data_IF_226082593258
#
_entry.id   IF_226082593258
#
_cell.length_a   1.000
_cell.length_b   1.000
_cell.length_c   1.000
_cell.angle_alpha   90.00
_cell.angle_beta   90.00
_cell.angle_gamma   90.00
#
_symmetry.space_group_name_H-M   'P 1'
#
loop_
_entity.id
_entity.type
_entity.pdbx_description
1 polymer ?
#
# COMPACT_ATOMS: atom_id res chain seq x y z
N UNK A 1 1.12 5.97 16.78
CA UNK A 1 1.03 6.65 15.42
C UNK A 1 0.11 6.00 14.72
N UNK A 2 -0.63 7.31 14.73
CA UNK A 2 -2.49 7.00 14.14
C UNK A 2 -1.94 6.29 12.43
N UNK A 3 -3.08 5.41 12.16
CA UNK A 3 -2.80 5.16 11.08
C UNK A 3 -2.79 5.99 9.85
N UNK A 4 -3.37 7.25 9.95
CA UNK A 4 -3.36 7.80 8.58
C UNK A 4 -2.41 8.89 8.49
N UNK A 5 -1.01 8.84 9.65
CA UNK A 5 0.21 9.99 9.88
C UNK A 5 0.99 8.23 8.77
N UNK A 6 0.89 7.02 9.36
CA UNK A 6 2.05 6.06 8.78
C UNK A 6 1.32 5.61 7.11
N UNK A 7 0.09 6.50 6.27
CA UNK A 7 -0.18 6.25 5.18
C UNK A 7 0.41 7.40 4.65
N UNK A 8 0.09 8.63 5.42
CA UNK A 8 0.82 9.80 4.99
C UNK A 8 2.15 9.74 4.78
N UNK A 9 3.31 9.31 5.48
CA UNK A 9 4.18 8.63 5.28
C UNK A 9 4.96 7.88 4.13
N UNK A 10 3.92 6.97 3.81
CA UNK A 10 4.49 6.29 2.44
C UNK A 10 3.85 6.89 1.02
N UNK A 11 2.73 7.71 1.36
CA UNK A 11 2.52 9.23 0.32
C UNK A 11 3.41 9.75 -0.01
N UNK A 12 4.61 10.50 1.02
CA UNK A 12 5.43 11.15 0.98
C UNK A 12 6.93 10.36 0.75
N UNK A 13 6.75 9.25 0.70
CA UNK A 13 7.74 8.06 -0.54
C UNK A 13 7.54 8.06 -1.69
N UNK A 14 6.33 8.84 -2.36
CA UNK A 14 6.24 8.84 -3.63
C UNK A 14 4.83 7.30 -3.75
N UNK A 15 4.05 6.72 -2.72
CA UNK A 15 3.24 5.70 -3.20
C UNK A 15 1.98 6.37 -3.22
N UNK A 16 1.14 5.63 -4.08
CA UNK A 16 -0.16 5.79 -4.44
C UNK A 16 -0.63 4.57 -3.77
N UNK A 17 -1.50 5.20 -2.88
CA UNK A 17 -2.14 3.80 -2.16
C UNK A 17 -3.69 3.90 -2.36
N UNK A 18 -4.08 2.77 -2.64
CA UNK A 18 -5.50 2.61 -2.22
C UNK A 18 -6.42 1.49 -1.42
N UNK A 19 -7.05 1.69 -0.45
CA UNK A 19 -7.97 0.89 0.80
C UNK A 19 -8.98 0.58 0.40
N UNK A 20 -9.79 -0.88 0.22
CA UNK A 20 -11.00 -1.00 0.42
C UNK A 20 -11.14 -1.92 1.71
N UNK A 21 -12.65 -1.56 2.30
CA UNK A 21 -13.21 -2.59 2.79
C UNK A 21 -14.34 -3.65 2.71
N UNK A 22 -14.24 -5.10 2.92
CA UNK A 22 -15.00 -6.08 2.54
C UNK A 22 -15.71 -6.45 3.66
N UNK A 23 -17.16 -5.98 3.94
CA UNK A 23 -17.91 -6.55 4.99
C UNK A 23 -18.92 -8.17 4.26
N UNK A 24 -18.36 -9.16 5.50
CA UNK A 24 -18.91 -9.58 5.34
C UNK A 24 -19.94 -10.16 6.21
N UNK A 25 -21.17 -10.12 6.02
CA UNK A 25 -22.64 -10.31 6.42
C UNK A 25 -22.80 -11.00 7.70
N UNK A 26 -22.43 -12.50 7.29
CA UNK A 26 -22.86 -13.76 7.89
C UNK A 26 -22.15 -13.90 8.89
N UNK A 27 -20.57 -13.72 8.72
CA UNK A 27 -19.86 -13.89 9.69
C UNK A 27 -18.83 -12.65 10.52
N UNK A 28 -19.84 -11.57 10.48
CA UNK A 28 -20.09 -10.25 11.25
C UNK A 28 -18.48 -9.73 11.31
N UNK A 29 -17.93 -9.59 9.72
CA UNK A 29 -16.39 -9.79 9.82
C UNK A 29 -16.04 -8.49 9.00
N UNK A 30 -15.01 -7.71 9.12
CA UNK A 30 -14.60 -7.00 7.92
C UNK A 30 -13.21 -7.67 7.34
N UNK A 31 -12.92 -7.39 6.13
CA UNK A 31 -11.81 -7.35 5.47
C UNK A 31 -11.03 -6.55 4.77
N UNK A 32 -9.95 -6.18 5.03
CA UNK A 32 -9.36 -4.81 4.48
C UNK A 32 -8.12 -5.45 2.89
N UNK A 33 -8.22 -4.79 2.34
CA UNK A 33 -7.79 -4.67 0.77
C UNK A 33 -6.90 -3.54 0.60
N UNK A 34 -5.53 -3.65 0.33
CA UNK A 34 -4.76 -2.22 -0.34
C UNK A 34 -3.97 -2.67 -1.30
N UNK A 35 -3.82 -1.76 -2.12
CA UNK A 35 -3.15 -2.01 -3.23
C UNK A 35 -2.36 -0.57 -3.61
N UNK A 36 -1.01 -0.44 -3.98
CA UNK A 36 0.23 0.41 -3.95
C UNK A 36 1.05 -0.03 -5.38
N UNK A 37 1.01 1.61 -5.60
CA UNK A 37 1.86 1.38 -6.57
C UNK A 37 3.40 2.69 -6.81
N UNK A 38 4.36 3.34 -7.13
CA UNK A 38 4.63 4.32 -7.35
C UNK A 38 4.48 5.61 -8.28
N UNK A 39 4.46 6.91 -7.88
CA UNK A 39 3.56 7.61 -7.91
C UNK A 39 4.30 7.89 -9.42
N UNK A 40 4.04 7.92 -10.46
CA UNK A 40 4.97 8.80 -12.36
C UNK A 40 4.83 10.27 -12.23
N UNK A 41 6.40 10.51 -11.73
CA UNK A 41 6.62 12.03 -11.83
C UNK A 41 6.72 12.33 -13.19
N UNK A 42 6.24 14.23 -13.19
CA UNK A 42 6.20 14.62 -14.67
C UNK A 42 6.83 14.63 -16.05
N UNK A 43 8.38 14.11 -14.97
CA UNK A 43 9.41 13.84 -15.86
C UNK A 43 9.72 12.72 -15.49
N UNK A 44 9.53 11.42 -16.10
CA UNK A 44 9.63 10.07 -15.57
C UNK A 44 10.90 9.75 -16.51
N UNK A 45 11.62 9.00 -16.03
CA UNK A 45 12.43 7.49 -17.11
C UNK A 45 12.14 7.10 -17.15
N UNK A 46 12.55 6.39 -18.01
CA UNK A 46 12.56 4.84 -18.51
C UNK A 46 12.19 3.88 -16.92
N UNK A 47 13.04 4.26 -16.50
CA UNK A 47 13.50 3.49 -14.98
C UNK A 47 12.20 3.45 -14.13
N UNK A 48 11.59 5.00 -14.31
CA UNK A 48 10.65 5.16 -13.53
C UNK A 48 9.37 4.69 -13.50
N UNK A 49 8.71 4.42 -15.07
CA UNK A 49 8.19 3.70 -15.65
C UNK A 49 8.22 2.12 -15.07
N UNK A 50 9.33 1.45 -15.16
CA UNK A 50 9.47 0.23 -14.89
C UNK A 50 9.45 -0.12 -13.28
N UNK A 51 9.90 0.89 -12.46
CA UNK A 51 9.68 0.90 -11.30
C UNK A 51 7.85 1.10 -10.59
N UNK A 52 7.14 2.08 -11.43
CA UNK A 52 5.59 2.35 -11.51
C UNK A 52 4.80 1.00 -11.67
N UNK A 53 5.27 0.37 -12.45
CA UNK A 53 4.15 -1.07 -12.81
C UNK A 53 4.33 -1.93 -11.74
N UNK A 54 5.63 -2.30 -10.77
CA UNK A 54 5.47 -3.22 -9.79
C UNK A 54 4.16 -2.56 -8.93
N UNK A 55 2.93 -3.41 -8.66
CA UNK A 55 2.17 -2.88 -7.81
C UNK A 55 2.23 -3.94 -6.72
N UNK A 56 2.12 -3.34 -5.73
CA UNK A 56 2.54 -4.18 -4.33
C UNK A 56 0.45 -4.10 -3.42
N UNK A 57 0.13 -5.29 -2.87
CA UNK A 57 -0.72 -5.87 -2.55
C UNK A 57 -0.66 -6.40 -0.83
N UNK A 58 -1.66 -5.92 -0.60
CA UNK A 58 -2.06 -6.39 1.21
C UNK A 58 -3.36 -6.53 1.37
N UNK A 59 -3.37 -7.50 2.20
CA UNK A 59 -4.89 -8.22 2.82
C UNK A 59 -4.21 -7.57 4.35
N UNK A 60 -5.61 -7.81 4.82
CA UNK A 60 -5.64 -7.87 6.68
C UNK A 60 -7.21 -7.79 7.23
N UNK A 61 -7.84 -8.70 8.40
CA UNK A 61 -8.52 -8.35 8.73
C UNK A 61 -9.30 -7.19 9.96
N UNK A 62 -7.98 -6.78 10.16
CA UNK A 62 -7.68 -5.20 10.63
C UNK A 62 -7.37 -3.87 9.76
N UNK A 63 -7.52 -2.82 9.98
CA UNK A 63 -6.28 -1.95 8.71
C UNK A 63 -5.14 -1.69 9.92
N UNK A 64 -4.95 -2.02 11.27
CA UNK A 64 -3.86 -2.09 11.47
C UNK A 64 -2.56 -3.07 10.88
N UNK A 65 -3.24 -4.28 10.56
CA UNK A 65 -2.62 -5.24 10.00
C UNK A 65 -2.22 -4.85 8.64
N UNK A 66 -3.21 -4.68 7.76
CA UNK A 66 -3.28 -4.00 6.42
C UNK A 66 -2.34 -2.83 5.94
N UNK A 67 -2.15 -2.20 7.01
CA UNK A 67 -0.95 -1.03 6.74
C UNK A 67 -0.17 -1.52 7.55
N UNK A 68 0.01 -2.63 8.54
CA UNK A 68 1.58 -3.04 8.89
C UNK A 68 2.13 -4.21 7.66
N UNK A 69 1.19 -5.00 7.04
CA UNK A 69 1.77 -5.68 6.27
C UNK A 69 2.15 -4.61 4.56
N UNK A 70 1.41 -3.78 4.19
CA UNK A 70 1.53 -2.99 3.56
C UNK A 70 2.94 -1.80 3.67
N UNK A 71 3.57 -1.69 4.89
CA UNK A 71 4.68 -1.43 4.99
C UNK A 71 5.66 -1.94 5.02
N UNK A 72 5.47 -3.11 5.39
CA UNK A 72 7.02 -4.70 5.06
C UNK A 72 6.83 -4.81 3.99
N UNK A 73 5.35 -4.24 2.97
CA UNK A 73 5.91 -4.72 1.96
C UNK A 73 6.86 -3.80 0.71
N UNK A 74 6.52 -2.28 1.23
CA UNK A 74 6.81 -1.18 0.85
C UNK A 74 8.90 -1.16 1.14
N UNK A 75 9.12 -1.55 2.33
CA UNK A 75 9.87 -1.18 2.64
C UNK A 75 10.73 -2.45 3.15
N UNK A 76 10.87 -3.50 2.21
CA UNK A 76 11.54 -4.68 2.27
C UNK A 76 12.34 -3.86 1.29
N UNK A 77 14.11 -3.97 1.83
CA UNK A 77 15.13 -3.78 0.64
C UNK A 77 15.16 -4.48 -0.67
N UNK A 78 14.83 -4.11 -1.41
CA UNK A 78 15.11 -4.46 -2.80
C UNK A 78 16.40 -4.91 -2.52
N UNK A 79 16.62 -6.66 -1.89
CA UNK A 79 17.96 -7.36 -2.58
C UNK A 79 18.38 -6.97 -3.61
N UNK A 80 19.08 -6.02 -3.94
CA UNK A 80 20.55 -6.49 -5.58
C UNK A 80 21.39 -7.04 -6.08
#
# INVERSE_FOLDING_TARGET
>A
MMIEERLKKLMSLGWNIMIQCKGKGEAYQLTYEASAKLAIPRKATTEDLYRSMVKIEALGDTLEELVTTLEKKILKPIRK
#
